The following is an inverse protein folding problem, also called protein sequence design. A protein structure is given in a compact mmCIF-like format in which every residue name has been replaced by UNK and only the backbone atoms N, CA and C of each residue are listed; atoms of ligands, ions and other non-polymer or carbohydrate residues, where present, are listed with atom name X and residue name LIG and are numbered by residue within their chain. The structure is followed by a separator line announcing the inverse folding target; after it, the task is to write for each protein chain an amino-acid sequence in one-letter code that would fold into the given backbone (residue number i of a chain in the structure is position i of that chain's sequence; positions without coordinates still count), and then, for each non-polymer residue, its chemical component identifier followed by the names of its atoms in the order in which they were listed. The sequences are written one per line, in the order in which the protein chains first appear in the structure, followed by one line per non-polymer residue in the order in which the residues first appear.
data_IF_078128755808
#
_entry.id   IF_078128755808
#
_cell.length_a   1.000
_cell.length_b   1.000
_cell.length_c   1.000
_cell.angle_alpha   90.00
_cell.angle_beta   90.00
_cell.angle_gamma   90.00
#
_symmetry.space_group_name_H-M   'P 1'
#
loop_
_entity.id
_entity.type
_entity.pdbx_description
1 polymer ?
#
# COMPACT_ATOMS: atom_id res chain seq x y z
N UNK A 1 -18.88 6.42 -7.27
CA UNK A 1 -19.30 7.12 -5.90
C UNK A 1 -18.06 7.04 -4.67
N UNK A 2 -17.50 5.78 -4.57
CA UNK A 2 -16.49 5.55 -3.55
C UNK A 2 -14.85 5.01 -4.15
N UNK A 3 -14.77 5.70 -5.39
CA UNK A 3 -13.29 5.30 -6.03
C UNK A 3 -12.27 6.38 -5.99
N UNK A 4 -12.94 7.72 -5.17
CA UNK A 4 -12.39 8.37 -4.18
C UNK A 4 -12.12 8.07 -2.62
N UNK A 5 -10.65 8.24 -2.36
CA UNK A 5 -10.23 8.08 -0.75
C UNK A 5 -9.71 9.16 -0.41
N UNK A 6 -10.28 9.50 0.64
CA UNK A 6 -9.87 10.77 1.45
C UNK A 6 -9.83 10.32 3.25
N UNK A 7 -9.46 10.90 4.09
CA UNK A 7 -8.77 10.95 5.27
C UNK A 7 -10.42 10.55 6.32
N UNK A 8 -11.22 11.10 5.66
CA UNK A 8 -12.93 11.29 6.16
C UNK A 8 -13.51 9.20 5.49
N UNK A 9 -13.10 9.17 4.76
CA UNK A 9 -13.62 7.82 4.23
C UNK A 9 -12.64 6.84 3.82
N UNK A 10 -11.68 6.69 4.73
CA UNK A 10 -10.50 5.70 4.21
C UNK A 10 -11.02 4.57 4.83
N UNK A 11 -11.42 4.54 6.45
CA UNK A 11 -12.19 3.56 6.65
C UNK A 11 -13.51 2.84 6.15
N UNK A 12 -14.04 3.61 5.45
CA UNK A 12 -15.36 3.00 4.49
C UNK A 12 -14.70 2.50 3.43
N UNK A 13 -13.80 2.61 2.56
CA UNK A 13 -13.56 2.80 1.22
C UNK A 13 -12.70 1.21 1.83
N UNK A 14 -11.57 0.66 3.20
CA UNK A 14 -11.43 -0.07 3.36
C UNK A 14 -12.30 -1.37 3.56
N UNK A 15 -13.04 -1.16 4.22
CA UNK A 15 -14.25 -2.22 4.54
C UNK A 15 -14.83 -2.85 3.59
N UNK A 16 -15.03 -1.76 2.61
CA UNK A 16 -15.67 -1.89 1.13
C UNK A 16 -15.23 -2.61 0.56
N UNK A 17 -13.79 -2.77 0.48
CA UNK A 17 -12.62 -3.82 -0.59
C UNK A 17 -12.40 -4.81 0.43
N UNK A 18 -12.17 -5.27 1.46
CA UNK A 18 -11.97 -5.91 2.18
C UNK A 18 -12.61 -7.13 1.93
N UNK A 19 -12.02 -8.60 1.28
CA UNK A 19 -12.34 -9.67 0.96
C UNK A 19 -11.51 -11.02 1.73
N UNK A 20 -11.52 -11.48 2.99
CA UNK A 20 -10.72 -11.97 3.76
C UNK A 20 -11.56 -13.20 4.04
N UNK A 21 -11.41 -14.50 3.27
CA UNK A 21 -12.15 -15.58 3.65
C UNK A 21 -11.90 -16.40 4.81
N UNK A 22 -11.21 -15.77 5.84
CA UNK A 22 -10.98 -16.32 7.16
C UNK A 22 -10.82 -15.42 8.22
N UNK A 23 -11.89 -14.27 7.88
CA UNK A 23 -12.50 -13.36 8.71
C UNK A 23 -13.07 -13.70 9.56
N UNK A 24 -13.09 -13.69 10.71
CA UNK A 24 -14.27 -14.21 11.95
C UNK A 24 -14.35 -12.70 12.71
N UNK A 25 -14.13 -11.56 12.48
CA UNK A 25 -14.74 -10.68 12.45
C UNK A 25 -13.65 -8.99 12.70
N UNK A 26 -14.61 -7.81 13.08
CA UNK A 26 -13.82 -6.67 12.90
C UNK A 26 -11.92 -7.00 13.43
N UNK A 27 -12.31 -7.39 14.28
CA UNK A 27 -10.47 -7.44 14.51
C UNK A 27 -9.45 -7.82 13.50
N UNK A 28 -9.71 -8.66 12.79
CA UNK A 28 -8.88 -9.59 11.73
C UNK A 28 -8.90 -8.27 10.90
N UNK A 29 -10.08 -7.42 9.91
CA UNK A 29 -9.93 -6.46 9.56
C UNK A 29 -8.78 -5.24 9.90
N UNK A 30 -8.52 -4.58 11.52
CA UNK A 30 -7.98 -3.95 11.99
C UNK A 30 -6.48 -4.74 11.80
N UNK A 31 -6.59 -6.11 12.23
CA UNK A 31 -4.67 -6.73 12.07
C UNK A 31 -4.17 -6.63 10.92
N UNK A 32 -5.03 -6.88 9.77
CA UNK A 32 -5.05 -6.88 8.42
C UNK A 32 -4.35 -5.33 8.18
N UNK A 33 -4.89 -4.41 8.34
CA UNK A 33 -4.81 -2.90 8.54
C UNK A 33 -3.68 -2.22 8.94
N UNK A 34 -2.98 -2.71 9.89
CA UNK A 34 -1.50 -2.93 10.40
C UNK A 34 -0.73 -2.92 9.52
N UNK A 35 -0.53 -4.23 8.48
CA UNK A 35 0.45 -3.81 7.78
C UNK A 35 0.88 -3.24 7.29
N UNK A 36 0.00 -2.25 6.42
CA UNK A 36 0.09 -0.43 6.22
C UNK A 36 1.20 -0.16 7.35
N UNK A 37 1.05 0.07 8.38
CA UNK A 37 2.30 0.01 9.43
C UNK A 37 3.19 -0.33 10.12
N UNK A 38 3.47 -1.91 9.47
CA UNK A 38 4.46 -1.83 9.49
C UNK A 38 5.14 -1.94 8.04
N UNK A 39 4.84 -1.72 7.19
CA UNK A 39 5.51 -1.40 5.84
C UNK A 39 5.87 0.02 5.68
N UNK A 40 4.99 1.04 6.52
CA UNK A 40 5.55 1.91 6.79
C UNK A 40 6.84 2.12 8.10
N UNK A 41 6.75 1.35 8.84
CA UNK A 41 8.40 1.12 9.94
C UNK A 41 9.22 0.41 9.32
N UNK A 42 9.22 -0.02 8.10
CA UNK A 42 10.32 -1.23 7.25
C UNK A 42 10.91 0.18 6.39
N UNK A 43 10.36 0.65 5.80
CA UNK A 43 10.82 1.69 4.95
C UNK A 43 11.26 3.14 5.57
N UNK A 44 11.02 3.47 6.57
CA UNK A 44 11.55 4.36 8.06
C UNK A 44 12.89 4.01 8.25
N UNK A 45 13.05 2.22 8.72
CA UNK A 45 14.52 1.72 9.28
C UNK A 45 15.35 2.05 7.44
N UNK A 46 14.86 1.67 7.02
CA UNK A 46 15.80 1.28 5.39
C UNK A 46 16.27 2.92 5.45
N UNK A 47 15.70 3.90 5.32
CA UNK A 47 15.77 5.45 5.37
C UNK A 47 17.15 5.89 6.29
N UNK A 48 17.33 5.38 7.06
CA UNK A 48 17.83 5.50 8.41
C UNK A 48 19.25 4.36 8.32
N UNK A 49 19.17 3.80 6.76
CA UNK A 49 20.46 3.35 6.65
C UNK A 49 20.86 1.66 7.29
N UNK A 50 19.51 1.63 8.04
CA UNK A 50 19.58 0.18 8.29
C UNK A 50 19.38 -1.24 6.94
N UNK A 51 19.81 -2.37 7.25
CA UNK A 51 19.71 -3.59 5.99
C UNK A 51 18.30 -3.19 6.01
N UNK A 52 17.91 -3.45 4.27
CA UNK A 52 16.33 -3.53 3.96
C UNK A 52 16.05 -5.21 4.08
N UNK A 53 14.74 -5.30 4.84
CA UNK A 53 14.20 -6.81 4.88
C UNK A 53 12.92 -7.00 3.51
N UNK A 54 13.77 -6.82 2.81
CA UNK A 54 13.10 -6.83 1.04
C UNK A 54 12.32 -7.76 1.58
N UNK A 55 11.93 -9.36 1.69
CA UNK A 55 11.17 -10.31 2.24
C UNK A 55 10.14 -10.09 2.98
N UNK A 56 10.42 -9.51 3.95
CA UNK A 56 9.37 -9.06 4.99
C UNK A 56 8.19 -8.02 4.77
N UNK A 57 9.04 -7.39 3.92
CA UNK A 57 8.29 -5.93 2.95
C UNK A 57 7.03 -6.51 1.86
N UNK A 58 8.00 -7.50 1.20
CA UNK A 58 7.62 -8.40 0.03
C UNK A 58 5.80 -9.04 0.52
N UNK A 59 6.61 -10.18 1.94
CA UNK A 59 5.21 -10.40 2.74
C UNK A 59 4.21 -9.95 3.07
N UNK A 60 4.34 -8.86 3.55
CA UNK A 60 3.45 -7.91 4.07
C UNK A 60 2.32 -7.15 2.98
N UNK A 61 3.07 -7.03 2.29
CA UNK A 61 2.45 -6.67 0.38
C UNK A 61 1.52 -7.71 -0.43
N UNK A 62 2.21 -8.63 -0.20
CA UNK A 62 1.03 -9.90 -0.73
C UNK A 62 0.17 -10.18 0.19
N UNK A 63 0.17 -10.45 1.55
CA UNK A 63 -1.32 -10.38 2.64
C UNK A 63 -2.08 -9.21 2.18
N UNK A 64 -1.66 -8.23 2.08
CA UNK A 64 -2.00 -6.86 2.17
C UNK A 64 -3.52 -6.68 0.32
N UNK A 65 -2.59 -7.52 -0.50
CA UNK A 65 -3.38 -7.81 -1.62
C UNK A 65 -4.31 -8.62 -1.81
N UNK A 66 -3.95 -10.23 -0.87
CA UNK A 66 -4.85 -11.11 -0.87
C UNK A 66 -6.14 -10.67 0.05
N UNK A 67 -6.63 -9.44 0.78
CA UNK A 67 -7.42 -9.16 1.29
C UNK A 67 -7.72 -8.60 1.00
N UNK A 68 -7.23 -6.96 0.24
CA UNK A 68 -8.11 -5.55 -0.32
C UNK A 68 -8.28 -6.27 -2.18
N UNK A 69 -6.89 -6.61 -2.55
CA UNK A 69 -6.82 -7.09 -4.59
C UNK A 69 -6.17 -5.69 -4.76
N UNK A 70 -5.83 -6.01 -5.95
CA UNK A 70 -4.91 -5.29 -6.48
C UNK A 70 -5.08 -3.38 -6.53
N UNK A 71 -5.89 -3.19 -7.47
CA UNK A 71 -6.14 -1.94 -7.28
C UNK A 71 -6.96 -1.26 -6.01
N UNK A 72 -7.56 -1.62 -5.33
CA UNK A 72 -7.45 -1.28 -3.73
C UNK A 72 -6.17 -1.40 -2.87
N UNK A 73 -5.55 -2.31 -2.70
CA UNK A 73 -4.01 -2.59 -1.93
C UNK A 73 -3.63 -1.29 -2.00
N UNK A 74 -3.56 -1.35 -3.36
CA UNK A 74 -2.29 0.12 -4.19
C UNK A 74 -2.38 1.32 -3.73
N UNK A 75 -4.19 1.63 -4.09
CA UNK A 75 -4.47 2.84 -3.58
C UNK A 75 -4.28 3.03 -1.87
N UNK A 76 -4.88 2.38 -1.53
CA UNK A 76 -4.60 2.38 0.13
C UNK A 76 -3.05 2.68 0.58
N UNK A 77 -2.19 2.23 -0.32
CA UNK A 77 -0.64 2.15 0.03
C UNK A 77 -0.35 3.74 -0.45
N UNK A 78 -0.47 3.87 -1.49
CA UNK A 78 -0.10 5.39 -2.05
C UNK A 78 -0.65 6.52 -1.07
N UNK A 79 -1.81 6.03 -0.67
CA UNK A 79 -2.90 6.95 0.07
C UNK A 79 -2.58 7.23 1.63
N UNK A 80 -1.72 6.21 1.88
CA UNK A 80 -1.02 6.05 3.59
C UNK A 80 -0.08 5.82 3.98
N UNK A 81 1.02 6.35 2.90
CA UNK A 81 2.33 6.46 2.65
C UNK A 81 2.86 7.50 2.76
N UNK A 82 3.55 8.26 2.92
CA UNK A 82 4.09 9.64 2.84
C UNK A 82 5.03 9.11 1.09
N UNK A 83 4.75 10.54 0.76
CA UNK A 83 5.39 10.42 -0.87
C UNK A 83 7.22 10.06 -1.31
N UNK A 84 7.63 10.73 0.16
CA UNK A 84 9.03 10.24 0.31
C UNK A 84 9.13 8.55 -0.19
N UNK A 85 8.30 7.76 0.37
CA UNK A 85 8.67 6.36 0.47
C UNK A 85 8.16 5.71 -1.34
N UNK A 86 7.51 6.40 -2.24
CA UNK A 86 7.05 6.31 -3.27
C UNK A 86 7.44 5.51 -4.10
N UNK A 87 8.97 6.13 -4.06
CA UNK A 87 10.32 5.27 -5.03
C UNK A 87 10.76 4.12 -4.65
N UNK A 88 10.50 3.93 -3.37
CA UNK A 88 10.87 2.18 -2.75
C UNK A 88 9.72 1.65 -2.98
N UNK A 89 8.41 2.05 -2.57
CA UNK A 89 7.53 1.43 -2.88
C UNK A 89 6.73 0.82 -4.33
N UNK A 90 7.45 1.90 -5.34
CA UNK A 90 7.61 1.50 -6.74
C UNK A 90 8.27 0.30 -7.08
N UNK A 91 9.71 0.37 -6.55
CA UNK A 91 10.61 -1.06 -6.79
C UNK A 91 9.53 -2.15 -6.57
N UNK A 92 9.48 -2.29 -5.31
CA UNK A 92 8.64 -3.67 -4.56
C UNK A 92 7.23 -3.56 -5.60
N UNK A 93 6.34 -2.83 -6.05
CA UNK A 93 5.54 -3.04 -6.83
C UNK A 93 5.46 -3.35 -8.18
N UNK A 94 6.25 -3.00 -8.82
CA UNK A 94 6.76 -3.28 -10.45
C UNK A 94 7.04 -4.73 -10.58
N UNK A 95 8.30 -5.16 -9.43
CA UNK A 95 8.85 -6.56 -9.09
C UNK A 95 7.66 -7.34 -8.86
N UNK A 96 6.47 -6.94 -8.07
CA UNK A 96 5.31 -8.03 -8.38
C UNK A 96 4.64 -7.87 -9.42
N UNK A 97 4.68 -6.91 -10.41
CA UNK A 97 3.52 -6.88 -11.41
C UNK A 97 2.39 -6.20 -11.28
N UNK A 98 2.30 -5.23 -10.24
CA UNK A 98 0.76 -5.16 -9.65
C UNK A 98 0.84 -3.40 -9.64
N UNK A 99 1.90 -2.86 -10.29
CA UNK A 99 1.57 -1.27 -9.91
C UNK A 99 0.83 -0.39 -11.37
N UNK A 100 -0.35 -0.19 -11.55
CA UNK A 100 -0.61 0.59 -12.83
C UNK A 100 -0.04 1.73 -13.24
N UNK A 101 0.24 2.20 -14.27
CA UNK A 101 0.29 3.69 -14.50
C UNK A 101 -0.21 5.06 -14.21
N UNK A 102 -1.18 4.67 -13.79
CA UNK A 102 -2.14 5.96 -12.95
C UNK A 102 -2.97 5.21 -12.21
N UNK A 103 -2.84 5.84 -10.55
CA UNK A 103 -3.59 5.79 -9.83
C UNK A 103 -4.79 6.92 -9.53
N UNK A 104 -5.80 6.52 -9.27
CA UNK A 104 -7.10 7.45 -9.95
C UNK A 104 -7.44 7.92 -8.33
N UNK A 105 -8.17 9.10 -8.00
CA UNK A 105 -9.21 9.39 -7.17
C UNK A 105 -8.37 9.62 -5.43
N UNK A 106 -6.78 9.66 -5.23
CA UNK A 106 -6.27 10.14 -4.13
C UNK A 106 -6.52 11.08 -3.53
N UNK A 107 -7.00 11.82 -2.85
CA UNK A 107 -7.83 13.20 -2.09
C UNK A 107 -8.19 14.26 -3.68
N UNK A 108 -9.01 13.38 -3.87
CA UNK A 108 -9.23 14.05 -5.58
C UNK A 108 -8.34 14.43 -6.55
N UNK A 109 -7.22 13.50 -6.96
CA UNK A 109 -6.30 13.50 -7.77
C UNK A 109 -5.69 12.30 -7.83
N UNK A 110 -4.99 12.34 -9.38
CA UNK A 110 -4.25 11.24 -9.87
C UNK A 110 -2.97 11.18 -9.55
N UNK A 111 -2.39 9.97 -9.03
CA UNK A 111 -0.57 9.85 -9.52
C UNK A 111 -0.36 9.07 -10.77
N UNK A 112 0.44 9.58 -11.09
CA UNK A 112 1.12 9.12 -12.56
C UNK A 112 2.66 8.36 -11.95
N UNK A 113 2.18 7.07 -11.66
CA UNK A 113 3.03 6.00 -11.17
C UNK A 113 4.63 6.16 -12.17
N UNK A 114 4.24 6.40 -13.58
CA UNK A 114 5.24 6.85 -14.33
C UNK A 114 6.76 7.11 -13.65
N UNK A 115 5.96 8.53 -13.61
CA UNK A 115 7.03 9.81 -13.17
C UNK A 115 7.58 9.68 -12.16
N UNK A 116 7.21 8.50 -11.16
CA UNK A 116 7.95 8.80 -9.55
C UNK A 116 9.23 7.56 -10.11
N UNK A 117 10.58 7.82 -9.45
CA UNK A 117 11.60 7.41 -9.72
C UNK A 117 11.77 5.80 -9.05
N UNK A 118 12.49 4.97 -9.88
CA UNK A 118 12.42 3.99 -8.92
C UNK A 118 13.39 3.95 -7.58
N UNK A 119 13.53 3.61 -6.92
CA UNK A 119 14.82 3.06 -5.85
C UNK A 119 15.89 2.37 -6.84
N UNK A 120 16.82 3.20 -7.06
CA UNK A 120 18.18 3.13 -7.88
C UNK A 120 18.93 2.30 -6.54
N UNK A 121 18.92 2.08 -5.37
CA UNK A 121 20.18 1.57 -4.27
C UNK A 121 19.57 0.19 -3.99
N UNK A 122 17.98 -0.35 -4.31
CA UNK A 122 18.02 -1.79 -3.98
C UNK A 122 17.94 -2.56 -5.07
#
# INVERSE_FOLDING_TARGET
MFDVITEENFFLYAAKHYDNSSCTGLNDFYEDLNHIKYIKRLFNRYENKEELKDRLITNHLILLYNVFGVEPATKILFFKLDERYWPLLKTFLVGLNVLPDIITGINNKDINTVEIEIDQIV
#
